data_IF_228223769388
#
_entry.id   IF_228223769388
#
_cell.length_a   1.000
_cell.length_b   1.000
_cell.length_c   1.000
_cell.angle_alpha   90.00
_cell.angle_beta   90.00
_cell.angle_gamma   90.00
#
_symmetry.space_group_name_H-M   'P 1'
#
loop_
_entity.id
_entity.type
_entity.pdbx_description
1 polymer ?
#
# COMPACT_ATOMS: atom_id res chain seq x y z
N UNK A 1 -0.17 -4.80 82.24
CA UNK A 1 0.62 -5.12 81.45
C UNK A 1 0.06 -5.91 80.20
N UNK A 2 -0.39 -5.20 79.15
CA UNK A 2 -0.45 -5.54 77.79
C UNK A 2 0.31 -5.26 76.82
N UNK A 3 1.55 -6.27 76.39
CA UNK A 3 2.14 -6.29 75.32
C UNK A 3 1.46 -6.36 74.22
N UNK A 4 1.99 -5.02 73.26
CA UNK A 4 1.13 -5.08 71.79
C UNK A 4 2.37 -5.48 70.73
N UNK A 5 2.22 -6.72 69.92
CA UNK A 5 3.07 -7.07 69.11
C UNK A 5 2.97 -6.83 67.44
N UNK A 6 4.15 -6.28 67.61
CA UNK A 6 3.95 -5.20 66.08
C UNK A 6 4.60 -6.37 65.00
N UNK A 7 3.61 -6.26 63.94
CA UNK A 7 3.81 -6.89 63.03
C UNK A 7 4.62 -6.15 61.55
N UNK A 8 6.14 -6.47 61.54
CA UNK A 8 6.46 -6.03 60.69
C UNK A 8 5.94 -6.30 59.06
N UNK A 9 5.46 -5.87 58.10
CA UNK A 9 5.02 -6.33 56.58
C UNK A 9 6.55 -5.87 55.84
N UNK A 10 7.18 -6.71 55.43
CA UNK A 10 8.32 -6.57 54.58
C UNK A 10 7.28 -6.92 53.05
N UNK A 11 7.07 -5.16 52.59
CA UNK A 11 6.83 -5.55 51.07
C UNK A 11 7.75 -5.85 50.54
N UNK A 12 8.40 -7.02 49.70
CA UNK A 12 8.75 -7.10 48.24
C UNK A 12 8.44 -6.71 47.15
N UNK A 13 8.89 -5.75 46.57
CA UNK A 13 8.86 -5.22 44.88
C UNK A 13 9.56 -5.83 44.54
N UNK A 14 8.76 -6.35 43.46
CA UNK A 14 9.38 -7.08 42.36
C UNK A 14 9.64 -6.26 41.32
N UNK A 15 10.79 -5.97 40.93
CA UNK A 15 11.16 -4.90 39.65
C UNK A 15 10.81 -5.51 38.93
N UNK A 16 10.13 -6.08 37.87
CA UNK A 16 9.97 -6.73 36.71
C UNK A 16 10.85 -5.77 35.57
N UNK A 17 12.13 -6.20 34.81
CA UNK A 17 12.79 -5.27 33.84
C UNK A 17 12.01 -5.93 32.84
N UNK A 18 12.36 -4.62 31.72
CA UNK A 18 11.21 -4.85 31.02
C UNK A 18 12.07 -5.63 29.93
N UNK A 19 11.32 -7.04 29.49
CA UNK A 19 11.80 -8.04 28.37
C UNK A 19 12.02 -6.99 27.39
N UNK A 20 13.14 -6.99 26.90
CA UNK A 20 13.56 -6.33 25.72
C UNK A 20 13.37 -7.31 24.35
N UNK A 21 12.05 -6.75 24.08
CA UNK A 21 11.89 -7.14 22.52
C UNK A 21 12.99 -7.86 21.35
N UNK A 22 12.88 -8.83 21.17
CA UNK A 22 14.18 -9.36 20.22
C UNK A 22 14.22 -8.40 18.91
N UNK A 23 15.20 -7.59 18.57
CA UNK A 23 15.89 -6.56 17.55
C UNK A 23 15.41 -7.56 16.31
N UNK A 24 14.45 -7.18 15.80
CA UNK A 24 13.77 -7.62 14.47
C UNK A 24 15.42 -7.13 13.58
N UNK A 25 15.87 -8.50 12.86
CA UNK A 25 17.29 -8.63 11.93
C UNK A 25 16.69 -7.37 10.62
N UNK A 26 17.68 -7.00 10.53
CA UNK A 26 17.47 -5.77 9.52
C UNK A 26 17.60 -6.73 8.04
N UNK A 27 16.65 -6.75 7.00
CA UNK A 27 16.99 -7.70 5.66
C UNK A 27 18.43 -6.75 4.84
N UNK A 28 19.42 -7.81 4.73
CA UNK A 28 20.24 -7.50 3.65
C UNK A 28 20.42 -8.54 2.56
N UNK A 29 21.10 -8.05 1.46
CA UNK A 29 21.69 -9.00 0.62
C UNK A 29 20.74 -9.17 -0.11
N UNK A 30 19.22 -8.81 -0.23
CA UNK A 30 18.39 -8.91 -1.36
C UNK A 30 19.58 -8.20 -3.12
N UNK A 31 18.13 -9.01 -3.81
CA UNK A 31 18.83 -9.00 -5.30
C UNK A 31 17.53 -8.10 -6.13
N UNK A 32 17.00 -7.09 -6.73
CA UNK A 32 16.06 -6.97 -7.67
C UNK A 32 16.23 -6.95 -9.40
N UNK A 33 15.56 -7.65 -9.75
CA UNK A 33 13.83 -7.63 -9.33
C UNK A 33 13.87 -8.32 -8.01
N UNK A 34 12.89 -8.85 -7.20
CA UNK A 34 12.03 -9.45 -5.83
C UNK A 34 12.13 -11.24 -6.46
N UNK A 35 11.27 -11.25 -7.72
CA UNK A 35 10.89 -12.71 -8.21
C UNK A 35 10.45 -12.07 -9.72
N UNK A 36 10.76 -13.39 -10.56
CA UNK A 36 10.42 -13.32 -11.50
C UNK A 36 9.33 -13.24 -12.19
N UNK A 37 8.92 -12.60 -13.41
CA UNK A 37 8.10 -12.50 -14.02
C UNK A 37 7.76 -10.60 -14.02
N UNK A 38 6.57 -10.41 -14.54
CA UNK A 38 5.93 -9.05 -15.39
C UNK A 38 4.76 -8.41 -13.96
N UNK A 39 5.24 -7.96 -13.41
CA UNK A 39 4.56 -7.57 -12.53
C UNK A 39 4.65 -6.09 -11.90
N UNK A 40 3.48 -5.25 -11.60
CA UNK A 40 3.57 -4.09 -11.43
C UNK A 40 2.75 -3.64 -9.89
N UNK A 41 2.47 -2.45 -9.64
CA UNK A 41 1.54 -2.25 -8.81
C UNK A 41 1.33 -2.52 -7.16
N UNK A 42 3.03 -3.10 -6.48
CA UNK A 42 2.91 -3.85 -5.27
C UNK A 42 2.70 -3.20 -4.14
N UNK A 43 1.86 -3.47 -3.59
CA UNK A 43 1.27 -3.58 -2.32
C UNK A 43 1.79 -4.36 -1.22
N UNK A 44 2.73 -4.27 -0.51
CA UNK A 44 3.55 -4.67 0.59
C UNK A 44 2.58 -4.72 2.46
N UNK A 45 2.67 -5.63 2.66
CA UNK A 45 2.76 -5.77 4.11
C UNK A 45 2.88 -6.53 5.15
N UNK A 46 3.91 -6.37 6.15
CA UNK A 46 4.27 -7.18 7.48
C UNK A 46 2.89 -8.43 7.91
N UNK A 47 3.61 -9.18 7.69
CA UNK A 47 2.24 -10.26 8.60
C UNK A 47 3.46 -11.48 9.47
N UNK A 48 3.37 -10.72 10.55
CA UNK A 48 4.57 -11.25 11.32
C UNK A 48 5.90 -11.14 11.17
N UNK A 49 6.78 -12.07 10.93
CA UNK A 49 7.90 -11.96 10.47
C UNK A 49 8.24 -11.74 8.93
N UNK A 50 7.30 -11.99 8.02
CA UNK A 50 7.07 -12.23 6.66
C UNK A 50 6.49 -11.48 5.93
N UNK A 51 7.14 -10.92 4.68
CA UNK A 51 7.13 -9.77 3.82
C UNK A 51 5.82 -10.26 3.29
N UNK A 52 4.80 -10.07 2.99
CA UNK A 52 3.69 -10.08 1.56
C UNK A 52 3.79 -9.11 0.54
N UNK A 53 3.67 -9.22 -0.64
CA UNK A 53 3.45 -8.76 -1.49
C UNK A 53 2.30 -9.41 -2.58
N UNK A 54 1.61 -7.95 -2.75
CA UNK A 54 0.09 -8.25 -3.70
C UNK A 54 0.50 -7.40 -5.11
N UNK A 55 0.78 -7.83 -6.26
CA UNK A 55 0.66 -7.29 -7.54
C UNK A 55 0.25 -7.28 -8.59
N UNK A 56 0.09 -6.01 -9.58
CA UNK A 56 -0.66 -6.45 -10.84
C UNK A 56 0.11 -7.51 -11.36
N UNK A 57 -0.85 -8.49 -12.07
CA UNK A 57 -0.28 -8.91 -13.23
C UNK A 57 0.26 -8.14 -14.54
N UNK A 58 1.38 -7.76 -14.73
CA UNK A 58 1.67 -6.61 -15.56
C UNK A 58 1.61 -7.22 -17.19
N UNK A 59 0.34 -7.81 -17.80
CA UNK A 59 0.15 -8.49 -19.23
C UNK A 59 -0.95 -7.19 -20.28
N UNK A 60 -1.45 -7.71 -21.43
CA UNK A 60 -2.35 -6.88 -21.88
C UNK A 60 -3.23 -7.19 -20.98
N UNK A 61 -4.36 -6.20 -20.83
CA UNK A 61 -5.47 -5.67 -20.47
C UNK A 61 -6.33 -6.75 -20.23
N UNK A 62 -6.80 -7.31 -21.18
CA UNK A 62 -7.42 -8.16 -21.52
C UNK A 62 -7.18 -10.00 -20.87
N UNK A 63 -5.87 -10.34 -20.62
CA UNK A 63 -5.41 -11.06 -19.98
C UNK A 63 -5.36 -10.83 -18.41
N UNK A 64 -5.73 -9.70 -17.81
CA UNK A 64 -5.53 -9.29 -17.00
C UNK A 64 -6.50 -9.74 -15.68
N UNK A 65 -6.71 -11.24 -15.75
CA UNK A 65 -7.66 -11.65 -14.93
C UNK A 65 -7.87 -12.47 -13.85
N UNK A 66 -6.07 -12.18 -13.20
CA UNK A 66 -6.37 -12.97 -11.58
C UNK A 66 -4.99 -11.92 -11.04
N UNK A 67 -4.75 -11.98 -10.10
CA UNK A 67 -3.51 -11.69 -8.96
C UNK A 67 -2.87 -13.23 -8.27
N UNK A 68 -1.55 -12.84 -8.57
CA UNK A 68 -0.86 -13.34 -7.82
C UNK A 68 -0.37 -12.96 -6.23
N UNK A 69 0.31 -13.37 -5.18
CA UNK A 69 0.79 -13.18 -4.26
C UNK A 69 2.21 -13.63 -4.03
N UNK A 70 2.65 -12.81 -3.67
CA UNK A 70 4.44 -13.37 -3.09
C UNK A 70 4.81 -13.45 -1.42
N UNK A 71 5.24 -14.24 -0.91
CA UNK A 71 5.78 -14.52 0.42
C UNK A 71 7.28 -14.22 0.60
N UNK A 72 8.14 -13.87 1.63
CA UNK A 72 9.19 -13.39 1.72
C UNK A 72 9.22 -13.53 3.45
N UNK A 73 10.45 -13.97 4.22
CA UNK A 73 10.99 -13.56 5.42
C UNK A 73 12.35 -12.87 5.39
N UNK A 74 13.17 -13.79 4.48
CA UNK A 74 14.46 -12.99 3.70
C UNK A 74 14.47 -12.61 2.83
N UNK A 75 13.86 -11.95 1.95
CA UNK A 75 14.01 -11.41 1.12
C UNK A 75 15.11 -12.27 -0.23
N UNK A 76 15.10 -13.05 -0.24
CA UNK A 76 15.99 -13.89 -0.97
C UNK A 76 15.36 -15.12 -1.41
N UNK A 77 14.40 -15.92 -0.57
CA UNK A 77 13.66 -17.25 -1.55
C UNK A 77 12.17 -16.53 -0.78
N UNK A 78 11.50 -16.74 -2.16
CA UNK A 78 10.51 -16.23 -2.72
C UNK A 78 9.17 -17.74 -2.61
N UNK A 79 8.13 -17.46 -2.04
CA UNK A 79 6.74 -17.94 -2.10
C UNK A 79 6.05 -17.50 -3.04
N UNK A 80 5.37 -18.18 -4.14
CA UNK A 80 4.47 -17.45 -5.13
C UNK A 80 3.37 -18.17 -4.53
N UNK A 81 1.89 -17.54 -4.45
CA UNK A 81 1.18 -18.12 -4.10
C UNK A 81 0.03 -17.54 -5.68
N UNK A 82 -0.69 -18.36 -5.83
CA UNK A 82 -0.77 -18.14 -7.53
C UNK A 82 -2.12 -18.06 -7.47
N UNK A 83 -2.85 -17.22 -8.42
CA UNK A 83 -4.28 -17.21 -8.83
C UNK A 83 -5.23 -16.82 -7.35
N UNK A 84 -4.64 -15.72 -5.97
CA UNK A 84 -5.43 -15.64 -5.32
C UNK A 84 -7.09 -14.95 -5.07
N UNK A 85 -7.14 -14.27 -6.55
CA UNK A 85 -8.44 -14.13 -6.95
C UNK A 85 -8.33 -13.66 -8.57
N UNK A 86 -9.51 -14.44 -8.85
CA UNK A 86 -9.68 -14.48 -10.08
C UNK A 86 -11.60 -13.86 -11.16
N UNK A 87 -11.01 -14.37 -12.09
CA UNK A 87 -12.67 -13.63 -12.81
C UNK A 87 -14.01 -14.60 -12.74
N UNK A 88 -13.21 -15.87 -11.55
CA UNK A 88 -14.44 -16.57 -11.52
C UNK A 88 -14.82 -15.84 -9.68
N UNK A 89 -14.33 -15.82 -9.09
CA UNK A 89 -14.26 -14.62 -7.89
C UNK A 89 -15.30 -13.50 -8.04
N UNK A 90 -14.54 -12.80 -8.88
CA UNK A 90 -15.19 -11.72 -9.00
C UNK A 90 -16.19 -11.78 -10.54
N UNK A 91 -17.59 -12.04 -10.52
CA UNK A 91 -18.53 -11.85 -11.49
C UNK A 91 -18.54 -10.75 -12.91
N UNK A 92 -17.96 -9.52 -12.46
CA UNK A 92 -17.94 -8.50 -12.73
C UNK A 92 -16.80 -7.85 -13.62
N UNK A 93 -15.89 -8.94 -13.56
CA UNK A 93 -14.65 -8.81 -13.97
C UNK A 93 -13.99 -9.21 -15.61
N UNK A 94 -14.36 -8.08 -16.25
CA UNK A 94 -13.94 -8.86 -17.46
C UNK A 94 -12.75 -8.20 -18.28
N UNK A 95 -11.98 -7.41 -17.50
CA UNK A 95 -10.44 -7.14 -17.97
C UNK A 95 -9.84 -6.39 -16.69
N UNK A 96 -8.66 -6.05 -17.09
CA UNK A 96 -7.75 -5.22 -16.48
C UNK A 96 -7.89 -5.48 -14.52
N UNK A 97 -7.60 -6.29 -14.16
CA UNK A 97 -7.60 -6.21 -12.44
C UNK A 97 -6.23 -5.77 -11.97
N UNK A 98 -6.45 -4.48 -11.47
CA UNK A 98 -4.99 -3.27 -11.39
C UNK A 98 -4.92 -3.40 -9.81
N UNK A 99 -3.88 -2.70 -9.30
CA UNK A 99 -3.31 -2.30 -8.01
C UNK A 99 -3.90 -2.44 -6.96
N UNK A 100 -3.74 -3.73 -6.04
CA UNK A 100 -4.11 -4.19 -4.89
C UNK A 100 -3.98 -3.37 -3.59
N UNK A 101 -4.91 -3.32 -2.68
CA UNK A 101 -4.67 -2.75 -1.53
C UNK A 101 -5.00 -3.75 -0.39
N UNK A 102 -4.31 -4.07 0.33
CA UNK A 102 -4.39 -5.01 1.41
C UNK A 102 -4.52 -4.99 2.79
N UNK A 103 -5.54 -5.17 3.42
CA UNK A 103 -6.13 -4.90 4.68
C UNK A 103 -6.17 -6.27 5.54
N UNK A 104 -5.45 -6.44 6.84
CA UNK A 104 -5.37 -7.39 7.78
C UNK A 104 -6.71 -6.91 8.97
N UNK A 105 -7.60 -6.94 9.16
CA UNK A 105 -8.61 -6.67 10.14
C UNK A 105 -9.36 -7.74 10.75
N UNK A 106 -9.28 -7.84 11.79
CA UNK A 106 -10.24 -8.85 12.84
C UNK A 106 -10.08 -10.21 12.42
N UNK A 107 -8.72 -10.62 12.40
CA UNK A 107 -8.59 -11.67 11.80
C UNK A 107 -8.23 -12.27 10.03
N UNK A 108 -9.33 -11.24 9.27
CA UNK A 108 -9.76 -11.70 7.73
C UNK A 108 -8.49 -10.79 6.86
N UNK A 109 -8.26 -10.91 5.83
CA UNK A 109 -7.66 -10.52 5.07
C UNK A 109 -8.77 -9.75 4.34
N UNK A 110 -8.22 -8.30 3.76
CA UNK A 110 -9.47 -7.40 2.96
C UNK A 110 -8.52 -6.82 1.79
N UNK A 111 -8.76 -7.21 0.08
CA UNK A 111 -7.97 -6.96 -0.72
C UNK A 111 -8.98 -5.65 -1.68
N UNK A 112 -8.71 -4.79 -2.27
CA UNK A 112 -9.12 -3.96 -2.93
C UNK A 112 -8.28 -3.63 -3.97
N UNK A 113 -9.17 -3.94 -5.03
CA UNK A 113 -8.87 -4.10 -6.31
C UNK A 113 -9.55 -3.02 -7.34
N UNK A 114 -9.03 -2.32 -8.50
CA UNK A 114 -9.60 -1.84 -9.39
C UNK A 114 -9.08 -2.61 -10.65
N UNK A 115 -10.72 -2.59 -11.21
CA UNK A 115 -10.53 -3.33 -12.60
C UNK A 115 -11.58 -2.72 -13.96
N UNK A 116 -11.73 -3.55 -15.37
CA UNK A 116 -12.46 -2.91 -16.05
C UNK A 116 -12.23 -1.33 -16.80
N UNK A 117 -10.74 -0.91 -16.21
CA UNK A 117 -10.14 0.15 -16.78
C UNK A 117 -11.47 1.26 -17.12
N UNK A 118 -12.36 1.73 -16.19
CA UNK A 118 -13.43 2.46 -16.01
C UNK A 118 -13.31 3.72 -17.26
N UNK A 119 -14.58 3.67 -18.34
CA UNK A 119 -14.65 4.50 -19.62
C UNK A 119 -15.95 4.56 -19.25
N UNK A 120 -16.67 5.95 -20.18
CA UNK A 120 -18.18 6.45 -19.99
C UNK A 120 -18.90 5.06 -20.42
N UNK A 121 -19.30 4.82 -19.83
CA UNK A 121 -20.40 3.59 -20.37
C UNK A 121 -20.10 2.03 -19.98
N UNK A 122 -18.61 1.90 -19.46
CA UNK A 122 -18.20 0.51 -18.59
C UNK A 122 -18.56 0.72 -17.29
N UNK A 123 -18.72 -0.76 -17.12
CA UNK A 123 -19.00 -0.95 -15.94
C UNK A 123 -17.79 -1.47 -15.07
N UNK A 124 -17.15 -0.38 -13.78
CA UNK A 124 -15.69 -1.08 -13.74
C UNK A 124 -15.66 -0.21 -12.33
N UNK A 125 -14.58 -0.21 -11.71
CA UNK A 125 -14.32 0.81 -10.75
C UNK A 125 -13.48 -0.05 -9.59
N UNK A 126 -13.37 0.42 -8.13
CA UNK A 126 -13.19 -0.36 -7.23
C UNK A 126 -13.88 -1.13 -6.34
N UNK A 127 -13.46 -2.35 -6.46
CA UNK A 127 -13.63 -3.63 -5.73
C UNK A 127 -13.44 -3.96 -4.40
N UNK A 128 -13.89 -4.82 -3.27
CA UNK A 128 -13.48 -5.24 -2.21
C UNK A 128 -13.96 -6.80 -2.31
N UNK A 129 -12.29 -7.48 -1.75
CA UNK A 129 -12.46 -9.37 -2.09
C UNK A 129 -12.25 -9.50 -0.24
N UNK A 130 -12.75 -10.79 0.16
CA UNK A 130 -12.32 -11.17 1.88
C UNK A 130 -11.84 -12.74 1.64
N UNK A 131 -10.64 -12.77 2.26
CA UNK A 131 -10.45 -14.13 2.62
C UNK A 131 -10.30 -14.42 4.08
N UNK A 132 -9.43 -15.18 4.75
CA UNK A 132 -9.75 -15.99 6.35
C UNK A 132 -7.83 -16.53 6.33
N UNK A 133 -7.20 -15.98 4.92
CA UNK A 133 -6.01 -15.89 4.74
C UNK A 133 -5.22 -15.13 3.68
N UNK A 134 -3.77 -14.66 3.95
CA UNK A 134 -3.32 -14.05 3.12
C UNK A 134 -3.00 -14.67 1.71
N UNK A 135 -2.64 -16.13 1.29
CA UNK A 135 -3.01 -16.31 0.07
C UNK A 135 -4.36 -16.83 -0.58
N UNK A 136 -5.17 -15.77 0.06
CA UNK A 136 -6.45 -16.70 -0.35
C UNK A 136 -7.20 -17.86 -0.31
N UNK A 137 -7.86 -18.48 -1.12
CA UNK A 137 -8.44 -17.52 -2.12
C UNK A 137 -9.29 -16.24 -1.70
N UNK A 138 -9.62 -15.06 -2.43
CA UNK A 138 -10.07 -13.66 -2.07
C UNK A 138 -11.57 -14.08 -2.60
N UNK A 139 -12.68 -13.74 -2.19
CA UNK A 139 -14.29 -13.79 -2.45
C UNK A 139 -14.67 -12.24 -2.69
N UNK A 140 -14.92 -11.90 -3.63
CA UNK A 140 -15.97 -10.51 -3.64
C UNK A 140 -17.10 -10.44 -2.63
N UNK A 141 -16.75 -9.67 -1.94
CA UNK A 141 -17.56 -8.99 -0.75
C UNK A 141 -19.10 -8.35 -0.99
N UNK A 142 -19.07 -7.70 -2.10
CA UNK A 142 -20.06 -6.74 -2.69
C UNK A 142 -20.95 -7.47 -3.61
N UNK A 143 -20.42 -8.03 -4.62
CA UNK A 143 -20.97 -8.59 -6.46
C UNK A 143 -21.04 -7.68 -7.34
N UNK A 144 -20.71 -6.60 -6.70
CA UNK A 144 -20.64 -5.36 -7.86
C UNK A 144 -19.28 -4.39 -6.86
N UNK A 145 -19.04 -3.08 -8.10
CA UNK A 145 -17.86 -2.27 -7.46
C UNK A 145 -18.56 -1.56 -6.16
N UNK A 146 -17.29 -1.19 -5.56
CA UNK A 146 -18.03 -0.65 -4.18
C UNK A 146 -17.79 0.86 -4.19
N UNK A 147 -16.64 1.53 -5.81
CA UNK A 147 -16.63 2.36 -5.98
C UNK A 147 -16.95 2.39 -7.90
N UNK A 148 -17.14 3.17 -8.48
CA UNK A 148 -17.45 3.22 -10.02
C UNK A 148 -17.89 4.12 -10.71
N UNK A 149 -17.98 5.46 -9.93
CA UNK A 149 -17.97 6.41 -10.37
C UNK A 149 -17.03 7.77 -10.57
N UNK A 150 -16.71 8.33 -11.75
CA UNK A 150 -16.22 9.12 -11.91
C UNK A 150 -15.83 10.78 -11.07
N UNK A 151 -15.61 10.66 -9.68
CA UNK A 151 -15.69 12.22 -9.14
C UNK A 151 -14.96 12.92 -9.10
N UNK A 152 -14.71 14.42 -8.85
CA UNK A 152 -13.69 15.54 -9.34
C UNK A 152 -12.72 14.99 -10.21
N UNK A 153 -13.48 14.38 -11.48
CA UNK A 153 -12.09 14.56 -12.61
C UNK A 153 -11.54 12.92 -12.06
N UNK A 154 -11.10 11.86 -11.17
CA UNK A 154 -10.60 10.63 -10.46
C UNK A 154 -11.19 9.98 -11.12
N UNK A 155 -10.55 8.73 -11.55
CA UNK A 155 -10.45 7.78 -12.23
C UNK A 155 -10.46 6.46 -11.10
N UNK A 156 -11.82 5.60 -11.07
CA UNK A 156 -11.96 4.88 -9.87
C UNK A 156 -10.71 4.06 -10.43
N UNK A 157 -9.44 4.34 -9.02
CA UNK A 157 -8.40 3.10 -9.60
C UNK A 157 -7.42 3.22 -8.57
N UNK A 158 -6.65 2.24 -7.95
CA UNK A 158 -5.07 3.11 -7.78
C UNK A 158 -5.81 3.40 -5.92
N UNK A 159 -6.54 2.71 -6.02
CA UNK A 159 -6.89 2.59 -4.04
C UNK A 159 -5.72 2.34 -3.05
N UNK A 160 -5.51 3.40 -1.82
CA UNK A 160 -4.79 2.64 -0.97
C UNK A 160 -5.58 3.21 0.15
N UNK A 161 -5.65 2.23 1.15
CA UNK A 161 -6.21 2.04 2.76
C UNK A 161 -6.03 2.05 3.53
N UNK A 162 -5.84 3.44 4.44
CA UNK A 162 -5.59 3.61 5.61
C UNK A 162 -6.02 3.95 6.77
N UNK A 163 -5.78 3.38 8.30
CA UNK A 163 -6.66 3.72 8.95
C UNK A 163 -5.96 4.50 10.03
N UNK A 164 -6.65 5.49 10.79
CA UNK A 164 -6.35 6.78 11.42
C UNK A 164 -6.25 6.17 12.61
N UNK A 165 -4.81 6.11 13.14
CA UNK A 165 -4.52 5.71 14.46
C UNK A 165 -5.49 6.70 15.55
N UNK A 166 -6.04 7.82 15.41
CA UNK A 166 -5.65 8.86 15.95
C UNK A 166 -8.01 8.78 16.37
N UNK A 167 -8.52 8.17 15.03
CA UNK A 167 -9.88 8.61 15.25
C UNK A 167 -10.16 7.29 14.80
N UNK A 168 -9.85 6.23 14.38
CA UNK A 168 -9.88 4.48 14.04
C UNK A 168 -10.49 5.10 12.77
N UNK A 169 -10.72 5.70 12.05
CA UNK A 169 -11.71 5.69 10.91
C UNK A 169 -10.79 5.54 9.56
N UNK A 170 -11.03 4.21 8.82
CA UNK A 170 -10.63 3.81 8.20
C UNK A 170 -11.05 5.07 6.88
N UNK A 171 -9.77 5.20 6.02
CA UNK A 171 -9.50 6.21 5.32
C UNK A 171 -9.30 5.45 3.77
N UNK A 172 -9.95 5.86 2.54
CA UNK A 172 -9.31 5.45 1.31
C UNK A 172 -9.17 6.54 0.24
N UNK A 173 -7.50 6.55 -0.19
CA UNK A 173 -7.60 7.79 -1.28
C UNK A 173 -7.67 6.62 -2.27
N UNK A 174 -7.58 7.16 -3.33
CA UNK A 174 -7.66 7.13 -4.77
C UNK A 174 -7.91 7.76 -6.05
N UNK A 175 -7.99 6.84 -7.04
CA UNK A 175 -7.74 7.92 -8.03
C UNK A 175 -6.20 7.84 -9.09
N UNK A 176 -6.54 7.86 -10.65
CA UNK A 176 -6.12 8.24 -11.48
C UNK A 176 -6.16 9.29 -12.38
N UNK A 177 -5.83 9.80 -13.75
CA UNK A 177 -5.95 11.00 -14.08
C UNK A 177 -5.59 12.39 -13.60
N UNK A 178 -4.76 12.19 -12.94
CA UNK A 178 -3.76 13.07 -12.33
C UNK A 178 -5.11 14.01 -10.98
N UNK A 179 -5.85 13.14 -10.59
CA UNK A 179 -7.11 13.42 -9.41
C UNK A 179 -6.97 12.72 -8.23
N UNK A 180 -6.78 12.86 -7.34
CA UNK A 180 -7.05 12.13 -6.05
C UNK A 180 -8.15 12.56 -5.63
N UNK A 181 -8.88 11.53 -4.92
CA UNK A 181 -10.33 11.46 -3.63
C UNK A 181 -9.55 10.82 -2.58
N UNK A 182 -9.93 11.40 -1.17
CA UNK A 182 -9.99 10.53 -0.06
C UNK A 182 -11.69 10.48 0.53
N UNK A 183 -11.98 9.27 0.37
CA UNK A 183 -13.57 9.12 1.04
C UNK A 183 -13.02 8.31 2.38
N UNK A 184 -14.16 8.01 3.44
CA UNK A 184 -14.43 7.59 4.52
C UNK A 184 -15.30 6.02 4.20
N UNK A 185 -14.28 4.57 4.44
CA UNK A 185 -15.22 3.89 4.60
C UNK A 185 -15.76 3.41 5.36
N UNK A 186 -17.33 2.79 5.98
CA UNK A 186 -17.57 2.17 6.93
C UNK A 186 -16.66 0.71 7.36
N UNK A 187 -17.02 0.63 8.54
CA UNK A 187 -16.25 -0.70 9.04
C UNK A 187 -16.05 -2.02 8.39
N UNK A 188 -17.16 -2.51 7.82
CA UNK A 188 -17.46 -3.56 7.02
C UNK A 188 -16.82 -3.18 5.55
N UNK A 189 -16.38 -2.32 5.34
CA UNK A 189 -15.81 -1.69 3.81
C UNK A 189 -17.08 -2.27 3.01
N UNK A 190 -18.47 -1.73 2.52
CA UNK A 190 -19.23 -2.41 1.98
C UNK A 190 -19.98 -1.34 1.97
N UNK A 191 -19.44 0.36 2.35
CA UNK A 191 -20.14 1.24 2.00
C UNK A 191 -19.08 2.99 2.19
N UNK A 192 -19.34 3.77 1.90
CA UNK A 192 -18.79 5.06 2.14
C UNK A 192 -19.63 5.65 3.43
N UNK A 193 -18.73 6.18 4.40
CA UNK A 193 -19.34 7.45 5.32
C UNK A 193 -19.53 8.60 5.12
N UNK A 194 -20.32 9.70 5.17
CA UNK A 194 -19.93 10.84 5.15
C UNK A 194 -19.02 11.47 6.04
N UNK A 195 -17.96 12.80 5.78
CA UNK A 195 -17.55 13.32 6.16
C UNK A 195 -18.44 14.38 7.35
N UNK A 196 -17.74 15.18 8.22
CA UNK A 196 -18.96 15.80 9.11
C UNK A 196 -20.24 16.87 8.56
N UNK A 197 -18.70 17.60 7.40
CA UNK A 197 -19.66 18.71 6.12
C UNK A 197 -20.57 17.63 5.33
N UNK A 198 -20.74 16.79 5.37
CA UNK A 198 -22.00 15.50 4.78
C UNK A 198 -21.65 15.38 3.45
N UNK A 199 -20.34 15.39 2.85
CA UNK A 199 -19.55 14.75 1.60
C UNK A 199 -19.76 13.29 2.04
N UNK A 200 -19.36 13.03 0.76
CA UNK A 200 -18.89 11.42 0.60
C UNK A 200 -17.13 11.67 0.25
N UNK A 201 -16.73 12.56 -0.60
CA UNK A 201 -15.60 12.77 -1.74
C UNK A 201 -14.80 13.92 -1.00
N UNK A 202 -13.80 14.25 -0.96
CA UNK A 202 -12.72 15.18 -0.75
C UNK A 202 -11.47 15.06 -2.04
N UNK A 203 -12.00 15.92 -2.87
CA UNK A 203 -10.27 15.96 -3.62
C UNK A 203 -9.29 16.53 -2.67
N UNK A 204 -8.08 15.77 -2.83
CA UNK A 204 -7.21 16.29 -2.05
C UNK A 204 -5.52 16.24 -3.01
N UNK A 205 -5.96 16.28 -3.78
CA UNK A 205 -5.14 16.24 -5.01
C UNK A 205 -3.53 16.86 -5.12
N UNK A 206 -2.23 16.64 -5.04
CA UNK A 206 -1.24 17.36 -4.87
C UNK A 206 -0.84 18.19 -6.07
N UNK A 207 -0.14 18.69 -6.44
CA UNK A 207 0.73 19.43 -7.52
C UNK A 207 1.56 18.09 -8.17
N UNK A 208 1.19 17.94 -9.32
CA UNK A 208 2.16 16.90 -10.40
C UNK A 208 1.47 14.85 -10.02
N UNK A 209 0.58 15.37 -9.12
CA UNK A 209 -0.27 14.08 -9.14
C UNK A 209 -1.07 13.58 -10.12
N UNK A 210 -0.58 12.20 -10.37
CA UNK A 210 -1.09 11.16 -11.48
C UNK A 210 -2.04 10.20 -10.94
N UNK A 211 -1.65 9.38 -9.87
CA UNK A 211 -1.85 8.13 -9.83
C UNK A 211 -1.13 7.42 -8.49
N UNK A 212 -1.54 6.19 -8.03
CA UNK A 212 -0.49 5.79 -6.87
C UNK A 212 -0.55 6.50 -5.23
N UNK A 213 -1.15 6.92 -4.80
CA UNK A 213 -1.68 7.50 -3.40
C UNK A 213 -1.26 6.18 -2.25
N UNK A 214 -0.32 6.87 -1.56
CA UNK A 214 0.40 5.86 -0.64
C UNK A 214 0.70 6.93 1.04
N UNK A 215 0.38 6.28 1.80
CA UNK A 215 0.49 7.41 3.00
C UNK A 215 1.35 6.09 4.48
N UNK A 216 2.39 6.49 5.01
CA UNK A 216 2.63 6.15 6.03
C UNK A 216 2.88 7.11 7.05
N UNK A 217 2.84 6.62 8.62
CA UNK A 217 3.09 7.59 9.67
C UNK A 217 4.33 7.64 10.39
N UNK A 218 5.04 8.78 10.49
CA UNK A 218 6.37 8.42 11.34
C UNK A 218 6.64 10.13 12.35
N UNK A 219 7.25 9.54 13.05
CA UNK A 219 7.04 10.58 14.57
C UNK A 219 6.00 11.37 14.72
N UNK A 220 4.46 11.29 14.32
CA UNK A 220 3.52 11.98 14.51
C UNK A 220 3.40 12.86 13.17
N UNK A 221 3.90 12.52 12.19
CA UNK A 221 3.36 13.45 11.05
C UNK A 221 3.43 12.32 9.65
N UNK A 222 2.36 12.38 8.47
CA UNK A 222 2.04 11.74 7.54
C UNK A 222 2.49 12.09 6.62
N UNK A 223 3.25 11.30 6.04
CA UNK A 223 4.33 11.65 4.42
C UNK A 223 3.35 11.13 3.90
N UNK A 224 2.61 11.70 2.91
CA UNK A 224 1.57 11.44 1.17
C UNK A 224 2.53 11.21 0.16
N UNK A 225 2.33 10.20 -0.01
CA UNK A 225 3.34 9.68 -1.57
C UNK A 225 2.50 9.86 -2.28
N UNK A 226 2.94 9.50 -4.05
CA UNK A 226 2.12 9.21 -5.10
C UNK A 226 3.01 9.49 -6.34
N UNK A 227 2.61 8.93 -7.20
CA UNK A 227 2.99 8.76 -8.79
C UNK A 227 3.32 10.12 -9.77
N UNK A 228 4.10 10.51 -10.14
CA UNK A 228 3.74 11.28 -11.51
C UNK A 228 4.59 11.13 -12.94
N UNK A 229 4.26 11.48 -13.90
CA UNK A 229 4.61 11.42 -15.25
C UNK A 229 3.73 10.25 -15.58
N UNK A 230 4.14 9.69 -16.79
CA UNK A 230 3.77 8.67 -17.29
C UNK A 230 3.58 6.60 -17.01
N UNK A 231 3.07 5.94 -16.62
CA UNK A 231 3.62 4.61 -16.39
C UNK A 231 4.12 4.10 -17.41
N UNK A 232 3.87 4.14 -19.10
CA UNK A 232 4.85 3.83 -19.81
C UNK A 232 6.20 4.32 -20.08
N UNK A 233 6.63 5.39 -19.65
CA UNK A 233 7.64 6.27 -19.77
C UNK A 233 8.80 6.60 -18.42
N UNK A 234 10.14 7.23 -19.19
CA UNK A 234 11.20 6.88 -18.20
C UNK A 234 11.11 7.51 -17.14
N UNK A 235 10.00 8.90 -17.20
CA UNK A 235 9.46 10.08 -16.29
C UNK A 235 8.84 9.93 -15.40
N UNK A 236 8.20 8.31 -15.10
CA UNK A 236 7.70 8.20 -14.03
C UNK A 236 8.24 7.89 -12.72
N UNK A 237 7.87 8.47 -11.66
CA UNK A 237 8.55 8.78 -10.52
C UNK A 237 7.55 9.14 -9.71
N UNK A 238 8.36 8.63 -8.54
CA UNK A 238 7.23 8.95 -6.72
C UNK A 238 7.94 10.73 -5.57
N UNK A 239 6.78 11.28 -6.38
CA UNK A 239 7.05 12.38 -5.26
C UNK A 239 5.96 12.23 -3.90
N UNK A 240 5.93 13.52 -2.83
CA UNK A 240 5.96 13.03 -1.71
C UNK A 240 5.93 14.25 -0.70
N UNK A 241 4.69 14.35 0.05
CA UNK A 241 4.37 15.59 0.83
C UNK A 241 4.33 14.64 2.31
N UNK A 242 4.59 15.97 3.45
CA UNK A 242 4.34 15.98 4.77
C UNK A 242 3.26 16.92 5.50
N UNK A 243 2.52 16.19 6.07
CA UNK A 243 1.09 16.45 6.69
C UNK A 243 1.46 16.83 8.02
N UNK A 244 0.34 17.25 9.08
CA UNK A 244 0.17 17.05 10.40
C UNK A 244 -1.25 16.06 10.70
N UNK A 245 -1.64 16.31 9.67
CA UNK A 245 -2.94 15.29 9.47
C UNK A 245 -3.37 14.06 8.41
N UNK A 246 -3.50 12.92 8.56
CA UNK A 246 -4.00 12.03 7.19
C UNK A 246 -4.72 12.71 6.20
N UNK A 247 -5.83 14.24 6.54
CA UNK A 247 -6.27 14.47 5.35
C UNK A 247 -5.49 16.00 4.98
N UNK A 248 -4.25 15.66 5.02
CA UNK A 248 -3.58 17.10 4.06
C UNK A 248 -3.86 18.28 5.03
N UNK A 249 -3.32 19.52 4.36
CA UNK A 249 -3.27 19.66 2.69
C UNK A 249 -1.77 19.23 2.68
N UNK A 250 -1.70 18.41 1.31
CA UNK A 250 -0.87 17.84 0.99
C UNK A 250 0.24 18.73 -0.60
N UNK A 251 1.30 19.22 0.34
CA UNK A 251 1.97 20.31 -0.22
C UNK A 251 3.64 19.58 -0.87
N UNK A 252 3.86 19.52 -2.16
CA UNK A 252 4.58 18.34 -2.67
C UNK A 252 5.65 19.58 -2.61
N UNK A 253 6.85 18.47 -2.01
CA UNK A 253 8.36 18.64 -1.27
C UNK A 253 9.38 18.55 -1.91
N UNK A 254 9.15 17.07 -3.10
CA UNK A 254 10.16 16.53 -4.03
C UNK A 254 9.42 15.43 -4.70
N UNK A 255 10.81 14.67 -5.45
CA UNK A 255 10.63 13.52 -5.82
C UNK A 255 12.12 13.11 -5.17
N UNK A 256 11.36 11.49 -4.77
CA UNK A 256 11.80 10.54 -3.91
C UNK A 256 12.70 9.16 -4.48
N UNK A 257 11.83 8.62 -5.29
CA UNK A 257 12.13 7.53 -6.43
C UNK A 257 11.88 8.28 -8.17
N UNK A 258 13.04 7.78 -9.12
CA UNK A 258 12.98 8.17 -10.48
C UNK A 258 13.96 7.34 -10.98
N UNK A 259 13.40 6.91 -12.48
CA UNK A 259 14.61 6.39 -13.64
C UNK A 259 16.01 6.47 -12.81
N UNK A 260 16.46 5.18 -12.91
CA UNK A 260 18.47 5.04 -12.39
C UNK A 260 18.91 4.49 -14.04
N UNK A 261 19.68 5.72 -14.49
CA UNK A 261 20.33 4.53 -15.88
C UNK A 261 20.75 3.25 -15.68
N UNK A 262 21.62 3.07 -14.65
CA UNK A 262 22.33 1.95 -14.13
C UNK A 262 21.02 1.06 -14.02
N UNK A 263 20.30 0.76 -13.64
CA UNK A 263 19.37 -0.14 -12.86
C UNK A 263 18.08 -0.76 -13.32
N UNK A 264 16.96 1.01 -13.78
CA UNK A 264 15.70 0.51 -14.70
C UNK A 264 15.31 2.04 -14.84
N UNK A 265 14.27 2.16 -15.31
CA UNK A 265 13.29 3.46 -15.53
C UNK A 265 12.09 3.24 -15.35
N UNK A 266 11.39 4.41 -15.44
CA UNK A 266 9.76 4.55 -15.09
C UNK A 266 9.48 3.63 -13.57
N UNK A 267 10.01 3.98 -12.69
CA UNK A 267 10.32 3.39 -11.63
C UNK A 267 8.77 4.37 -10.54
N UNK A 268 7.85 3.35 -10.08
CA UNK A 268 6.49 4.41 -9.31
C UNK A 268 5.62 3.37 -9.28
N UNK A 269 4.16 3.87 -8.79
CA UNK A 269 3.22 3.20 -7.73
C UNK A 269 4.03 2.25 -6.74
N UNK A 270 3.94 2.56 -5.87
CA UNK A 270 5.26 1.81 -4.61
C UNK A 270 4.01 1.69 -3.32
N UNK A 271 4.46 1.06 -2.97
CA UNK A 271 4.11 1.02 -1.10
C UNK A 271 5.41 0.98 -0.13
N UNK A 272 5.19 1.19 1.00
CA UNK A 272 6.29 1.30 2.06
C UNK A 272 5.51 -0.06 3.46
N UNK A 273 6.82 -0.47 3.81
CA UNK A 273 6.73 -1.51 5.02
C UNK A 273 7.71 -0.83 5.53
N UNK A 274 7.39 -1.02 6.92
CA UNK A 274 8.25 -0.79 8.10
C UNK A 274 8.89 -2.61 9.13
N UNK A 275 9.99 -2.45 8.59
CA UNK A 275 10.70 -3.50 9.80
C UNK A 275 11.18 -3.29 11.05
N UNK A 276 10.93 -3.31 12.37
CA UNK A 276 11.69 -2.46 13.19
C UNK A 276 11.67 -0.94 13.20
N UNK A 277 13.18 -0.42 12.64
CA UNK A 277 13.35 0.57 12.77
C UNK A 277 13.15 1.23 10.98
N UNK A 278 13.55 0.10 10.61
CA UNK A 278 13.54 0.48 8.83
C UNK A 278 12.50 0.88 8.09
N UNK A 279 12.57 1.61 7.39
CA UNK A 279 11.28 1.28 6.02
C UNK A 279 12.06 1.11 4.48
N UNK A 280 11.15 0.32 4.39
CA UNK A 280 11.27 -0.43 2.87
C UNK A 280 10.45 0.24 1.90
N UNK A 281 10.48 0.81 0.51
CA UNK A 281 10.06 1.19 -0.33
C UNK A 281 9.94 0.33 -1.40
N UNK A 282 8.55 -0.76 -1.52
CA UNK A 282 8.40 -1.75 -3.04
C UNK A 282 7.95 -0.96 -3.93
N UNK A 283 7.90 -1.32 -4.97
CA UNK A 283 7.54 -0.06 -6.42
C UNK A 283 8.02 -1.29 -7.59
N UNK A 284 7.53 -0.66 -8.45
CA UNK A 284 7.78 -1.23 -9.95
C UNK A 284 8.67 -0.44 -10.96
N UNK A 285 9.65 -0.96 -11.78
CA UNK A 285 10.61 -0.15 -12.30
C UNK A 285 10.48 -1.14 -13.96
N UNK A 286 10.89 -0.48 -15.11
CA UNK A 286 11.03 -1.38 -16.03
C UNK A 286 12.59 -1.33 -16.45
N UNK A 287 12.54 -2.61 -16.93
CA UNK A 287 14.23 -3.20 -17.46
C UNK A 287 14.83 -2.13 -18.20
N UNK A 288 15.85 -1.96 -18.03
CA UNK A 288 16.87 -0.91 -19.18
C UNK A 288 17.10 -1.50 -20.67
N UNK A 289 16.50 -3.17 -20.94
CA UNK A 289 17.21 -3.51 -22.13
C UNK A 289 15.23 -3.79 -22.64
N UNK A 290 14.36 -3.07 -21.95
CA UNK A 290 12.85 -3.66 -21.89
C UNK A 290 11.99 -2.43 -23.07
N UNK A 291 11.97 -2.78 -24.27
CA UNK A 291 11.08 -1.74 -24.92
C UNK A 291 9.33 -1.73 -24.95
N UNK A 292 8.93 -2.73 -24.07
CA UNK A 292 7.45 -3.14 -23.78
C UNK A 292 7.17 -2.58 -22.38
N UNK A 293 6.25 -1.50 -22.94
CA UNK A 293 5.75 -1.06 -21.51
C UNK A 293 5.23 -1.82 -20.78
N UNK A 294 4.23 -3.01 -21.15
CA UNK A 294 3.57 -3.83 -20.21
C UNK A 294 4.62 -4.77 -19.20
N UNK A 295 6.26 -4.57 -19.46
CA UNK A 295 7.43 -4.95 -18.97
C UNK A 295 7.78 -4.19 -17.81
N UNK A 296 7.05 -4.62 -16.29
CA UNK A 296 7.57 -4.57 -15.29
C UNK A 296 8.05 -5.50 -14.32
N UNK A 297 9.07 -5.02 -13.56
CA UNK A 297 9.47 -5.62 -12.48
C UNK A 297 9.06 -4.97 -10.71
N UNK A 298 8.84 -5.94 -9.66
CA UNK A 298 9.09 -5.63 -8.19
C UNK A 298 10.46 -5.82 -7.74
N UNK A 299 10.29 -4.41 -7.15
CA UNK A 299 11.95 -4.10 -6.92
C UNK A 299 11.57 -3.84 -5.52
N UNK A 300 12.36 -3.77 -4.72
CA UNK A 300 12.47 -3.07 -3.21
C UNK A 300 13.95 -2.32 -2.71
N UNK A 301 14.33 -1.31 -2.24
CA UNK A 301 15.13 -0.83 -1.66
C UNK A 301 14.65 -0.31 -0.35
N UNK A 302 15.95 0.52 0.11
CA UNK A 302 15.49 1.40 1.64
C UNK A 302 14.80 2.73 1.67
N UNK A 303 13.97 3.14 2.41
CA UNK A 303 13.29 4.19 3.02
C UNK A 303 14.49 5.28 3.45
N UNK A 304 15.18 5.61 3.60
CA UNK A 304 15.60 6.63 4.29
C UNK A 304 15.42 8.00 4.71
N UNK A 305 15.80 8.82 5.89
CA UNK A 305 15.31 9.73 6.29
C UNK A 305 16.52 10.42 6.58
N UNK A 306 16.54 12.14 6.69
CA UNK A 306 17.69 12.95 6.99
C UNK A 306 17.33 13.10 8.95
N UNK A 307 18.08 13.79 9.20
CA UNK A 307 18.00 14.72 10.34
C UNK A 307 16.74 15.40 10.55
N UNK A 308 16.02 16.08 10.04
CA UNK A 308 15.07 16.97 9.82
C UNK A 308 13.91 15.81 9.67
N UNK A 309 13.91 14.79 8.97
CA UNK A 309 12.75 13.82 8.69
C UNK A 309 12.18 14.11 7.05
N UNK A 310 12.75 14.82 6.83
CA UNK A 310 12.57 14.70 5.07
C UNK A 310 13.22 13.43 4.52
N UNK A 311 12.03 12.63 3.51
CA UNK A 311 12.88 11.50 2.77
C UNK A 311 14.16 11.61 1.91
N UNK A 312 14.97 11.42 2.06
CA UNK A 312 16.25 11.22 1.32
C UNK A 312 15.92 10.34 -0.47
N UNK A 313 16.09 10.83 -0.99
CA UNK A 313 16.29 9.88 -2.53
C UNK A 313 16.79 8.63 -2.61
N UNK A 314 15.98 7.95 -3.11
CA UNK A 314 15.64 6.26 -3.21
C UNK A 314 17.13 5.77 -3.91
N UNK A 315 18.12 4.77 -3.22
CA UNK A 315 18.99 4.37 -4.25
C UNK A 315 18.68 3.24 -4.69
N UNK A 316 18.45 2.58 -5.92
CA UNK A 316 18.21 1.71 -6.34
C UNK A 316 19.53 0.96 -6.31
N UNK A 317 18.93 -0.60 -6.65
CA UNK A 317 19.98 -1.14 -6.33
C UNK A 317 19.76 -2.63 -7.53
#
# INVERSE_FOLDING_TARGET
MKFRKILLFAAISFIVAPACAPKTTEWTGWTNPLFEGQYADPEGIMIGDELWIYPTTSHPFEQQLYMDAFSSKDLKTWTKHSNIITNKEISWLQKALWAPAIVHKDGKFFLFFACNDVYEGDTGGIGVAVSDKPEGPFRDLLGKPLLNDIVNGAQPIDQFVYQDPASGDWLMFYGGWGHCNLVRLADDFKSLLPFEDGSLFREVTPEGYVEGPFMIQRDGKFYFMWSEGQWRADNYRVAYSISDTPYGPFERIGTILESDPEHGTGAGHHSVVRRGDDFYIIYHRHPLDSTDGDNRVVCIDRLEFDENGFILPVKMS
#
